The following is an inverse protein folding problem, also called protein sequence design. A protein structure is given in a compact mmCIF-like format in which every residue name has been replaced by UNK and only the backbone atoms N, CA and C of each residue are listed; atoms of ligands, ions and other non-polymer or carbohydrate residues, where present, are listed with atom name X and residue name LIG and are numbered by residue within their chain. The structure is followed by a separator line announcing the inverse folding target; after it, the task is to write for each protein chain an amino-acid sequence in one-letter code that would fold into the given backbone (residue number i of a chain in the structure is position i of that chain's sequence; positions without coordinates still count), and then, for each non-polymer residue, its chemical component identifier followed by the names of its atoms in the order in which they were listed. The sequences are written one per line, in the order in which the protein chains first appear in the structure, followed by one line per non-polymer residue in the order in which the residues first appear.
data_IF_654572466066
#
_entry.id   IF_654572466066
#
_cell.length_a   1.000
_cell.length_b   1.000
_cell.length_c   1.000
_cell.angle_alpha   90.00
_cell.angle_beta   90.00
_cell.angle_gamma   90.00
#
_symmetry.space_group_name_H-M   'P 1'
#
loop_
_entity.id
_entity.type
_entity.pdbx_description
1 polymer ?
#
# COMPACT_ATOMS: atom_id res chain seq x y z
N UNK A 1 -36.66 15.48 8.15
CA UNK A 1 -36.18 15.78 6.41
C UNK A 1 -37.17 16.62 6.26
N UNK A 2 -38.74 16.08 6.07
CA UNK A 2 -40.00 16.77 6.02
C UNK A 2 -40.09 18.17 6.34
N UNK A 3 -39.87 18.53 7.56
CA UNK A 3 -39.62 20.20 7.93
C UNK A 3 -38.84 20.96 7.28
N UNK A 4 -37.62 20.28 6.87
CA UNK A 4 -36.51 21.31 6.31
C UNK A 4 -36.72 21.41 4.67
N UNK A 5 -38.15 19.88 4.05
CA UNK A 5 -38.24 20.27 2.88
C UNK A 5 -39.64 21.35 2.59
N UNK A 6 -39.97 21.23 3.72
CA UNK A 6 -41.72 22.68 3.94
C UNK A 6 -40.61 23.66 4.14
N UNK A 7 -39.81 23.89 4.69
CA UNK A 7 -39.38 25.13 5.15
C UNK A 7 -38.46 25.51 4.02
N UNK A 8 -37.65 25.25 3.32
CA UNK A 8 -36.72 25.24 2.26
C UNK A 8 -37.00 24.65 0.94
N UNK A 9 -37.82 24.73 0.35
CA UNK A 9 -38.10 23.90 -0.53
C UNK A 9 -37.45 24.04 -1.49
N UNK A 10 -36.98 25.26 -2.23
CA UNK A 10 -36.29 25.29 -3.23
C UNK A 10 -34.23 25.12 -2.49
N UNK A 11 -33.95 24.64 -1.57
CA UNK A 11 -32.23 24.54 -1.01
C UNK A 11 -32.33 23.20 -0.82
N UNK A 12 -31.29 22.35 -1.64
CA UNK A 12 -31.38 21.14 -1.85
C UNK A 12 -30.12 20.57 -0.73
N UNK A 13 -29.63 21.69 -0.47
CA UNK A 13 -28.18 21.76 0.69
C UNK A 13 -28.88 21.44 2.10
N UNK A 14 -30.04 22.03 2.48
CA UNK A 14 -30.78 22.04 3.89
C UNK A 14 -31.99 21.00 3.90
N UNK A 15 -31.07 19.34 3.04
CA UNK A 15 -31.80 18.31 3.35
C UNK A 15 -31.16 17.25 4.15
N UNK A 16 -31.38 16.49 4.99
CA UNK A 16 -31.32 15.27 5.56
C UNK A 16 -30.03 14.60 4.39
N UNK A 17 -28.87 14.38 4.29
CA UNK A 17 -28.18 13.78 3.84
C UNK A 17 -27.62 12.71 4.12
N UNK A 18 -27.57 11.97 5.43
CA UNK A 18 -26.87 10.75 6.12
C UNK A 18 -27.74 10.67 7.71
N UNK A 19 -27.91 9.80 8.31
CA UNK A 19 -27.81 9.30 9.11
C UNK A 19 -27.27 8.39 9.65
N UNK A 20 -26.46 8.65 10.94
CA UNK A 20 -25.35 7.95 11.52
C UNK A 20 -26.13 7.02 13.01
N UNK A 21 -25.31 5.42 12.63
CA UNK A 21 -25.49 4.44 13.70
C UNK A 21 -24.20 4.45 14.57
N UNK A 22 -24.11 4.72 15.40
CA UNK A 22 -23.03 4.07 16.62
C UNK A 22 -22.72 3.27 17.72
N UNK A 23 -24.24 2.94 18.20
CA UNK A 23 -24.43 1.94 19.21
C UNK A 23 -25.34 0.58 18.55
N UNK A 24 -25.25 0.00 19.47
CA UNK A 24 -26.16 -1.35 19.27
C UNK A 24 -25.25 -2.41 18.27
N UNK A 25 -26.19 -2.88 17.79
CA UNK A 25 -25.97 -4.10 16.80
C UNK A 25 -25.95 -3.44 14.99
N UNK A 26 -25.16 -2.82 14.44
CA UNK A 26 -24.91 -1.82 13.45
C UNK A 26 -25.40 -2.53 12.30
N UNK A 27 -24.98 -3.57 11.94
CA UNK A 27 -25.39 -4.23 10.72
C UNK A 27 -26.82 -4.44 10.71
N UNK A 28 -27.51 -4.87 11.87
CA UNK A 28 -29.05 -5.20 11.98
C UNK A 28 -29.63 -3.84 12.08
N UNK A 29 -29.04 -3.09 12.72
CA UNK A 29 -29.36 -1.67 12.90
C UNK A 29 -29.65 -0.87 11.46
N UNK A 30 -28.71 -0.88 10.41
CA UNK A 30 -28.63 -0.49 9.08
C UNK A 30 -29.96 -1.05 8.04
N UNK A 31 -29.92 -2.79 8.24
CA UNK A 31 -31.05 -2.77 7.45
C UNK A 31 -32.33 -2.74 8.06
N UNK A 32 -32.40 -2.33 9.16
CA UNK A 32 -33.90 -1.58 9.67
C UNK A 32 -33.81 -0.59 9.20
N UNK A 33 -33.27 0.32 9.60
CA UNK A 33 -33.16 1.95 9.27
C UNK A 33 -33.10 1.96 7.37
N UNK A 34 -32.70 1.21 6.98
CA UNK A 34 -32.55 1.17 5.31
C UNK A 34 -34.08 1.18 4.78
N UNK A 35 -34.59 -0.02 5.04
CA UNK A 35 -35.99 -0.51 4.67
C UNK A 35 -37.11 0.30 5.40
N UNK A 36 -37.09 0.67 6.51
CA UNK A 36 -37.81 1.77 7.48
C UNK A 36 -37.62 3.64 6.13
N UNK A 37 -36.09 3.72 6.08
CA UNK A 37 -36.49 4.91 4.89
C UNK A 37 -36.67 5.01 3.57
N UNK A 38 -36.33 3.20 3.10
CA UNK A 38 -37.12 3.06 1.57
C UNK A 38 -38.60 3.15 1.84
N UNK A 39 -39.51 2.48 2.47
CA UNK A 39 -40.79 2.64 3.01
C UNK A 39 -41.45 4.14 2.77
N UNK A 40 -40.83 5.20 3.37
CA UNK A 40 -41.14 6.57 3.17
C UNK A 40 -40.61 7.37 2.18
N UNK A 41 -39.97 6.82 1.28
CA UNK A 41 -40.03 7.18 -0.14
C UNK A 41 -38.42 8.19 0.27
N UNK A 42 -37.36 8.15 1.19
CA UNK A 42 -36.33 8.19 1.92
C UNK A 42 -34.57 7.89 0.99
N UNK A 43 -34.83 7.16 -0.03
CA UNK A 43 -33.25 6.26 -0.02
C UNK A 43 -32.38 7.15 -0.38
N UNK A 44 -32.34 7.87 -0.47
CA UNK A 44 -31.18 8.94 -0.81
C UNK A 44 -30.97 8.97 0.64
N UNK A 45 -30.98 9.06 1.51
CA UNK A 45 -30.51 9.46 2.93
C UNK A 45 -29.73 8.22 3.09
N UNK A 46 -27.95 8.77 2.83
CA UNK A 46 -26.89 8.12 3.63
C UNK A 46 -27.01 7.66 4.43
N UNK A 47 -26.35 6.31 5.28
CA UNK A 47 -26.06 5.80 6.16
C UNK A 47 -24.44 5.34 6.58
N UNK A 48 -24.12 6.08 7.71
CA UNK A 48 -23.11 6.24 8.61
C UNK A 48 -22.88 5.12 9.79
N UNK A 49 -22.03 4.15 9.70
CA UNK A 49 -21.70 3.61 10.96
C UNK A 49 -20.74 4.66 11.39
N UNK A 50 -20.62 4.09 13.50
CA UNK A 50 -19.80 4.61 13.60
C UNK A 50 -19.16 3.52 15.31
N UNK A 51 -18.24 3.73 15.92
CA UNK A 51 -18.17 3.33 17.06
C UNK A 51 -17.22 2.18 16.95
N UNK A 52 -16.11 2.75 17.54
CA UNK A 52 -14.75 1.71 17.50
C UNK A 52 -14.42 0.66 16.45
N UNK A 53 -14.58 1.24 15.24
CA UNK A 53 -14.80 0.37 13.92
C UNK A 53 -13.09 0.67 13.44
N UNK A 54 -12.83 -0.70 12.96
CA UNK A 54 -11.63 -0.97 12.08
C UNK A 54 -11.59 -1.74 10.97
N UNK A 55 -10.61 -2.19 10.25
CA UNK A 55 -11.06 -3.06 9.19
C UNK A 55 -11.73 -4.22 9.28
N UNK A 56 -11.33 -5.21 10.22
CA UNK A 56 -12.07 -6.14 10.57
C UNK A 56 -13.26 -5.87 10.81
N UNK A 57 -13.83 -5.65 11.86
CA UNK A 57 -14.90 -5.11 11.86
C UNK A 57 -15.86 -5.08 10.49
N UNK A 58 -15.27 -3.74 10.04
CA UNK A 58 -15.89 -3.45 8.63
C UNK A 58 -16.40 -4.48 7.50
N UNK A 59 -14.77 -5.03 7.46
CA UNK A 59 -14.88 -6.46 6.70
C UNK A 59 -15.86 -7.57 7.09
N UNK A 60 -16.37 -7.86 8.34
CA UNK A 60 -17.25 -8.43 8.71
C UNK A 60 -18.17 -8.51 8.34
N UNK A 61 -19.29 -6.95 8.70
CA UNK A 61 -20.44 -6.33 8.79
C UNK A 61 -20.70 -6.00 6.80
N UNK A 62 -19.67 -5.98 5.73
CA UNK A 62 -19.73 -6.09 4.43
C UNK A 62 -19.77 -7.27 4.55
N UNK A 63 -18.60 -8.37 4.50
CA UNK A 63 -19.15 -9.66 3.76
C UNK A 63 -19.45 -10.40 4.44
N UNK A 64 -19.90 -10.72 5.76
CA UNK A 64 -20.57 -11.57 5.96
C UNK A 64 -22.65 -11.37 6.98
N UNK A 65 -22.26 -9.99 7.35
CA UNK A 65 -23.39 -9.50 7.82
C UNK A 65 -24.28 -9.06 6.71
N UNK A 66 -23.47 -8.42 5.60
CA UNK A 66 -24.47 -7.67 4.61
C UNK A 66 -25.08 -6.47 5.26
N UNK A 67 -24.30 -5.43 5.49
CA UNK A 67 -24.58 -4.22 6.36
C UNK A 67 -25.11 -3.38 4.95
N UNK A 68 -25.77 -2.52 5.84
CA UNK A 68 -26.58 -1.21 4.29
C UNK A 68 -25.68 0.14 4.85
N UNK A 69 -24.69 0.00 4.95
CA UNK A 69 -23.88 1.05 5.44
C UNK A 69 -23.06 1.69 3.65
N UNK A 70 -23.45 3.27 3.92
CA UNK A 70 -22.79 4.23 2.18
C UNK A 70 -20.87 4.50 3.02
N UNK A 71 -21.01 4.70 4.07
CA UNK A 71 -19.56 5.04 4.19
C UNK A 71 -19.58 4.48 6.14
N UNK A 72 -18.07 4.81 7.04
CA UNK A 72 -17.63 4.77 7.83
C UNK A 72 -17.07 5.53 8.27
N UNK A 73 -17.33 6.01 9.69
CA UNK A 73 -16.46 7.01 10.92
C UNK A 73 -15.97 5.99 11.57
N UNK A 74 -14.17 6.01 11.01
CA UNK A 74 -13.18 5.53 11.83
C UNK A 74 -12.47 6.49 12.42
N UNK A 75 -12.43 6.03 13.68
CA UNK A 75 -11.71 7.26 15.03
C UNK A 75 -10.32 6.28 15.65
N UNK A 76 -10.27 6.08 17.13
CA UNK A 76 -9.07 5.84 16.93
C UNK A 76 -8.70 4.49 16.92
N UNK A 77 -8.98 3.65 16.34
CA UNK A 77 -8.38 2.50 15.77
C UNK A 77 -7.33 2.79 14.12
N UNK A 78 -7.72 3.72 13.65
CA UNK A 78 -7.39 4.48 12.57
C UNK A 78 -5.92 5.07 12.85
N UNK A 79 -6.15 5.81 13.99
CA UNK A 79 -5.27 6.72 14.63
C UNK A 79 -3.85 6.23 15.63
N UNK A 80 -4.30 5.07 16.15
CA UNK A 80 -3.80 3.90 17.18
C UNK A 80 -3.05 3.04 16.22
N UNK A 81 -3.47 2.86 15.16
CA UNK A 81 -2.66 1.56 14.51
C UNK A 81 -2.87 0.57 15.09
N UNK A 82 -3.18 -0.27 16.07
CA UNK A 82 -3.22 -1.10 17.04
C UNK A 82 -2.16 -2.12 16.71
N UNK A 83 -2.47 -2.93 15.46
CA UNK A 83 -1.55 -4.61 14.79
C UNK A 83 0.07 -3.46 14.93
N UNK A 84 0.12 -2.03 14.23
CA UNK A 84 1.46 -1.93 14.12
C UNK A 84 1.71 -0.07 13.96
N UNK A 85 1.83 -0.08 15.05
CA UNK A 85 1.62 1.48 16.04
C UNK A 85 2.81 2.06 15.90
N UNK A 86 3.98 1.75 15.29
CA UNK A 86 5.16 2.55 14.83
C UNK A 86 5.58 2.12 13.41
N UNK A 87 5.73 2.98 12.77
CA UNK A 87 6.83 2.88 11.66
C UNK A 87 8.44 2.79 12.27
N UNK A 88 8.89 1.82 12.15
CA UNK A 88 10.48 1.67 12.87
C UNK A 88 11.06 2.07 11.48
N UNK A 89 12.01 2.82 11.73
CA UNK A 89 13.32 3.68 10.82
C UNK A 89 14.37 3.32 10.72
N UNK A 90 15.20 2.70 10.11
CA UNK A 90 16.32 2.56 10.29
C UNK A 90 17.12 2.54 9.09
N UNK A 91 18.66 3.53 9.32
CA UNK A 91 19.65 3.92 8.48
C UNK A 91 20.71 3.66 8.49
N UNK A 92 21.30 2.92 7.42
CA UNK A 92 22.54 2.18 7.63
C UNK A 92 23.99 2.43 6.23
N UNK A 93 25.25 2.45 6.92
CA UNK A 93 25.66 3.07 5.60
C UNK A 93 25.76 2.05 5.03
N UNK A 94 25.72 1.57 3.14
CA UNK A 94 25.68 0.67 2.63
C UNK A 94 27.15 0.95 1.51
N UNK A 95 27.47 2.17 1.50
CA UNK A 95 28.58 2.88 -0.03
C UNK A 95 29.00 4.07 0.79
N UNK A 96 30.21 4.07 0.39
CA UNK A 96 31.18 5.28 0.09
C UNK A 96 31.41 5.78 -1.02
N UNK A 97 31.29 6.83 -1.67
CA UNK A 97 31.68 7.81 -2.97
C UNK A 97 33.00 8.27 -2.38
N UNK A 98 34.00 7.54 -3.61
CA UNK A 98 35.49 7.87 -3.54
C UNK A 98 35.61 8.82 -4.85
N UNK A 99 36.94 9.83 -4.39
CA UNK A 99 37.43 10.77 -5.08
C UNK A 99 36.78 10.59 -7.03
N UNK A 100 37.35 9.55 -7.36
CA UNK A 100 36.85 9.23 -8.78
C UNK A 100 35.28 9.07 -9.29
N UNK A 101 34.73 9.24 -8.25
CA UNK A 101 33.24 8.69 -8.67
C UNK A 101 32.66 7.65 -8.48
N UNK A 102 33.68 6.68 -8.49
CA UNK A 102 32.77 5.61 -7.91
C UNK A 102 32.33 5.02 -6.16
N UNK A 103 31.76 4.26 -6.24
CA UNK A 103 31.08 3.97 -5.13
C UNK A 103 31.84 2.56 -4.12
N UNK A 104 32.34 2.42 -3.09
CA UNK A 104 32.87 1.68 -2.51
C UNK A 104 31.74 0.53 -1.58
N UNK A 105 31.50 0.01 -1.59
CA UNK A 105 30.25 -0.86 -0.67
C UNK A 105 30.81 -1.19 0.54
N UNK A 106 29.70 -0.89 1.63
CA UNK A 106 29.78 -0.76 2.80
C UNK A 106 29.18 -1.39 3.60
N UNK A 107 29.16 -2.43 4.51
CA UNK A 107 28.05 -3.64 5.14
C UNK A 107 28.68 -3.49 6.59
N UNK A 108 27.58 -3.15 7.44
CA UNK A 108 27.97 -3.36 8.92
C UNK A 108 27.32 -4.97 9.10
N UNK A 109 28.26 -5.60 9.59
CA UNK A 109 28.18 -7.31 9.76
C UNK A 109 27.25 -7.10 11.39
N UNK A 110 26.94 -8.47 11.10
CA UNK A 110 26.24 -8.76 12.40
C UNK A 110 25.82 -10.21 12.81
N UNK A 111 25.90 -10.27 13.87
CA UNK A 111 25.89 -12.03 14.10
C UNK A 111 24.97 -12.75 14.43
N UNK A 112 23.63 -12.03 13.55
CA UNK A 112 22.11 -12.68 13.00
C UNK A 112 22.33 -11.91 11.43
N UNK A 113 22.01 -13.42 10.66
CA UNK A 113 22.05 -13.26 9.42
C UNK A 113 20.32 -12.38 8.59
N UNK A 114 19.89 -12.66 9.93
CA UNK A 114 18.28 -11.53 9.24
C UNK A 114 18.26 -10.17 9.50
N UNK A 115 19.64 -9.65 9.82
CA UNK A 115 19.98 -8.22 10.45
C UNK A 115 20.85 -7.97 9.51
N UNK A 116 21.32 -8.93 8.28
CA UNK A 116 22.34 -8.24 7.39
C UNK A 116 22.07 -7.72 6.08
N UNK A 117 22.64 -6.07 6.08
CA UNK A 117 22.15 -5.13 4.84
C UNK A 117 22.49 -6.04 3.36
N UNK A 118 22.02 -4.93 2.68
CA UNK A 118 22.59 -5.19 1.41
C UNK A 118 23.24 -3.90 1.18
N UNK A 119 24.70 -4.88 0.92
CA UNK A 119 25.80 -3.43 0.62
C UNK A 119 25.36 -2.62 -1.10
N UNK A 120 26.43 -1.60 -1.60
CA UNK A 120 26.51 -1.34 -2.45
C UNK A 120 25.75 0.13 -2.87
N UNK A 121 25.69 1.13 -4.00
CA UNK A 121 24.60 1.62 -4.22
C UNK A 121 23.81 0.84 -5.31
N UNK A 122 22.43 0.99 -5.16
CA UNK A 122 21.32 0.02 -5.79
C UNK A 122 20.05 1.30 -6.29
N UNK A 123 19.67 0.64 -7.07
CA UNK A 123 18.21 0.90 -7.32
C UNK A 123 17.68 -0.44 -7.77
N UNK A 124 15.98 -0.13 -6.70
CA UNK A 124 14.66 -0.49 -6.54
C UNK A 124 14.47 -0.78 -7.89
N UNK A 125 14.19 -1.76 -8.63
CA UNK A 125 12.92 -1.59 -9.56
C UNK A 125 11.54 -2.30 -9.52
N UNK A 126 10.67 -2.33 -9.67
CA UNK A 126 9.31 -2.90 -9.91
C UNK A 126 9.04 -3.84 -11.64
N UNK A 127 8.75 -5.17 -11.16
CA UNK A 127 8.69 -6.17 -12.57
C UNK A 127 7.16 -6.11 -12.53
N UNK A 128 6.75 -6.08 -13.91
CA UNK A 128 4.94 -6.29 -13.96
C UNK A 128 4.95 -7.53 -14.91
N UNK A 129 4.16 -8.32 -14.96
CA UNK A 129 3.39 -9.14 -15.49
C UNK A 129 2.55 -8.71 -16.74
N UNK A 130 1.88 -9.55 -17.84
CA UNK A 130 0.97 -9.06 -18.93
C UNK A 130 0.33 -8.75 -18.66
N UNK A 131 -0.40 -8.57 -17.60
CA UNK A 131 -1.90 -7.98 -17.13
C UNK A 131 -1.58 -7.14 -16.22
N UNK A 132 -0.26 -5.95 -16.05
CA UNK A 132 0.30 -5.01 -15.75
C UNK A 132 0.40 -5.01 -13.79
N UNK A 133 0.34 -5.93 -13.49
CA UNK A 133 0.74 -6.41 -12.07
C UNK A 133 1.66 -6.79 -11.46
N UNK A 134 2.20 -6.02 -10.18
CA UNK A 134 3.37 -6.69 -9.91
C UNK A 134 3.55 -7.68 -9.47
N UNK A 135 4.75 -8.06 -10.28
CA UNK A 135 5.40 -9.20 -10.33
C UNK A 135 6.11 -9.82 -8.96
N UNK A 136 7.10 -8.53 -8.73
CA UNK A 136 7.97 -8.65 -7.61
C UNK A 136 8.36 -7.29 -7.85
N UNK A 137 9.30 -6.73 -6.85
CA UNK A 137 10.75 -5.93 -6.48
C UNK A 137 11.99 -6.68 -6.86
N UNK A 138 12.39 -5.68 -7.61
CA UNK A 138 14.09 -6.09 -7.75
C UNK A 138 15.06 -5.27 -6.97
N UNK A 139 16.09 -5.93 -6.56
CA UNK A 139 16.91 -4.74 -6.10
C UNK A 139 18.36 -5.30 -6.88
N UNK A 140 18.99 -4.13 -7.84
CA UNK A 140 19.73 -4.12 -8.58
C UNK A 140 21.10 -3.23 -8.54
N UNK A 141 22.04 -3.15 -8.82
CA UNK A 141 23.13 -2.52 -8.72
C UNK A 141 22.89 -0.96 -8.85
N UNK A 142 23.44 0.48 -8.84
CA UNK A 142 22.89 1.58 -9.50
C UNK A 142 22.73 1.61 -11.01
N UNK A 143 24.04 0.84 -11.03
CA UNK A 143 24.71 0.83 -13.47
C UNK A 143 24.44 -0.60 -13.88
N UNK A 144 23.62 -1.09 -13.26
CA UNK A 144 22.73 -2.35 -14.01
C UNK A 144 21.08 -1.84 -14.27
N UNK A 145 21.15 -2.28 -16.23
CA UNK A 145 20.01 -1.55 -16.71
C UNK A 145 18.96 -2.89 -17.17
N UNK A 146 17.57 -2.64 -16.34
CA UNK A 146 16.90 -3.55 -16.39
C UNK A 146 15.88 -3.30 -17.45
N UNK A 147 16.20 -4.20 -18.67
CA UNK A 147 14.35 -3.70 -19.92
C UNK A 147 13.58 -4.37 -19.65
N UNK A 148 12.31 -4.19 -19.90
CA UNK A 148 11.14 -5.00 -20.39
C UNK A 148 11.11 -5.48 -21.32
N UNK A 149 10.45 -7.02 -21.59
CA UNK A 149 11.00 -7.81 -22.46
C UNK A 149 12.45 -8.84 -22.33
N UNK A 150 13.18 -8.44 -21.63
CA UNK A 150 14.68 -9.28 -21.08
C UNK A 150 14.26 -9.85 -20.42
N UNK A 151 15.12 -11.84 -20.54
CA UNK A 151 15.22 -12.29 -19.37
C UNK A 151 15.95 -11.15 -18.41
N UNK A 152 15.52 -11.55 -16.89
CA UNK A 152 16.14 -10.71 -15.75
C UNK A 152 15.96 -12.25 -15.19
N UNK A 153 17.41 -12.53 -14.49
CA UNK A 153 17.50 -13.72 -13.51
C UNK A 153 17.82 -13.19 -12.40
N UNK A 154 17.29 -13.39 -11.02
CA UNK A 154 17.47 -12.92 -10.11
C UNK A 154 17.32 -13.76 -8.34
N UNK A 155 17.86 -13.58 -8.03
CA UNK A 155 18.52 -14.20 -6.47
C UNK A 155 16.97 -14.29 -5.48
N UNK A 156 16.23 -14.94 -4.82
CA UNK A 156 15.36 -14.67 -4.14
C UNK A 156 16.58 -14.38 -2.78
N UNK A 157 15.63 -13.39 -1.95
CA UNK A 157 16.16 -12.76 -0.20
C UNK A 157 15.28 -13.45 0.48
N UNK A 158 14.67 -14.50 0.08
CA UNK A 158 13.72 -15.26 1.29
C UNK A 158 15.16 -16.72 1.63
N UNK A 159 15.23 -16.82 2.85
CA UNK A 159 15.68 -17.91 3.13
C UNK A 159 15.15 -18.88 3.03
N UNK A 160 13.36 -18.85 3.26
CA UNK A 160 12.99 -20.17 3.20
C UNK A 160 12.45 -20.64 1.78
N UNK A 161 12.78 -19.86 0.77
CA UNK A 161 12.52 -19.85 -0.86
C UNK A 161 12.92 -21.57 -1.26
N UNK A 162 11.95 -21.71 -1.47
CA UNK A 162 12.59 -22.84 -2.60
C UNK A 162 13.19 -23.16 -3.45
N UNK A 163 13.36 -22.27 -4.28
CA UNK A 163 14.19 -21.99 -5.42
C UNK A 163 14.63 -20.19 -5.25
N UNK A 164 16.59 -20.90 -5.22
CA UNK A 164 17.41 -19.59 -5.03
C UNK A 164 16.87 -19.03 -6.21
N UNK A 165 16.80 -18.75 -7.28
CA UNK A 165 17.07 -18.01 -8.15
C UNK A 165 16.15 -18.28 -9.15
N UNK A 166 15.46 -17.42 -9.40
CA UNK A 166 14.39 -16.96 -10.70
C UNK A 166 14.60 -16.54 -11.68
N UNK A 167 14.26 -16.98 -13.16
CA UNK A 167 14.20 -16.21 -14.04
C UNK A 167 12.97 -15.58 -15.18
N UNK A 168 12.56 -13.86 -14.96
CA UNK A 168 11.30 -13.61 -15.57
C UNK A 168 11.56 -13.02 -17.03
N UNK A 169 10.62 -12.92 -17.57
CA UNK A 169 11.01 -11.88 -19.00
C UNK A 169 9.47 -10.57 -18.41
N UNK A 170 9.70 -10.01 -17.82
CA UNK A 170 8.67 -8.46 -17.59
C UNK A 170 7.91 -7.98 -18.22
N UNK A 171 6.96 -7.25 -18.55
CA UNK A 171 6.28 -6.90 -19.82
C UNK A 171 6.20 -5.64 -19.79
N UNK A 172 6.81 -4.97 -18.17
CA UNK A 172 7.15 -3.43 -17.70
C UNK A 172 7.68 -3.40 -16.85
N UNK A 173 8.70 -2.70 -16.76
CA UNK A 173 10.15 -2.12 -15.49
C UNK A 173 9.24 -0.93 -15.01
N UNK A 174 9.90 -0.43 -13.29
CA UNK A 174 9.70 1.30 -12.77
C UNK A 174 11.08 1.16 -12.13
N UNK A 175 11.46 2.24 -12.14
CA UNK A 175 12.88 2.48 -11.15
C UNK A 175 11.68 2.96 -9.79
N UNK A 176 12.03 2.45 -8.29
CA UNK A 176 11.09 2.62 -7.20
C UNK A 176 12.11 4.56 -6.86
N UNK A 177 13.30 4.34 -7.13
CA UNK A 177 13.71 5.50 -6.18
C UNK A 177 13.35 6.85 -7.10
N UNK A 178 12.75 8.32 -6.92
CA UNK A 178 12.90 9.25 -7.35
C UNK A 178 13.38 10.23 -6.35
N UNK A 179 14.47 11.65 -7.02
CA UNK A 179 15.09 11.72 -6.16
C UNK A 179 14.17 13.34 -5.98
N UNK A 180 13.71 13.12 -4.70
CA UNK A 180 13.05 14.52 -4.42
C UNK A 180 13.44 16.12 -3.83
N UNK A 181 14.85 15.84 -3.86
CA UNK A 181 15.67 16.83 -3.08
C UNK A 181 17.23 16.62 -4.00
N UNK A 182 17.55 17.44 -4.53
CA UNK A 182 18.49 17.96 -5.29
C UNK A 182 19.32 19.38 -4.69
N UNK A 183 20.95 19.03 -4.29
CA UNK A 183 21.49 20.20 -3.99
C UNK A 183 20.82 20.93 -3.22
N UNK A 184 20.00 20.45 -2.18
CA UNK A 184 19.25 21.40 -1.25
C UNK A 184 18.28 22.06 -1.56
N UNK A 185 17.88 21.60 -3.33
CA UNK A 185 16.28 22.21 -3.70
C UNK A 185 15.26 21.00 -3.81
N UNK A 186 14.08 21.26 -3.90
CA UNK A 186 13.17 20.66 -4.14
C UNK A 186 13.10 20.15 -5.62
N UNK A 187 13.28 18.69 -6.14
CA UNK A 187 13.13 18.11 -7.63
C UNK A 187 12.32 17.81 -8.46
N UNK A 188 11.13 17.60 -7.37
CA UNK A 188 9.92 17.62 -7.81
C UNK A 188 8.80 18.08 -6.93
N UNK A 189 7.52 18.38 -8.00
CA UNK A 189 6.65 19.00 -7.47
C UNK A 189 5.49 18.38 -6.50
N UNK A 190 5.49 18.66 -5.32
CA UNK A 190 4.97 18.02 -4.30
C UNK A 190 3.53 17.90 -4.36
N UNK A 191 2.76 16.48 -4.63
CA UNK A 191 1.50 16.16 -5.45
C UNK A 191 0.25 16.54 -4.21
N UNK A 192 -0.55 16.86 -4.83
CA UNK A 192 -1.75 17.25 -4.09
C UNK A 192 -2.41 16.12 -3.14
N UNK A 193 -3.12 16.07 -2.35
CA UNK A 193 -4.04 15.16 -1.75
C UNK A 193 -4.80 14.33 -2.56
N UNK A 194 -5.42 15.18 -3.57
CA UNK A 194 -6.30 14.47 -4.64
C UNK A 194 -5.14 13.62 -5.52
N UNK A 195 -4.06 13.83 -6.23
CA UNK A 195 -3.05 13.04 -6.31
C UNK A 195 -2.73 12.01 -5.81
N UNK A 196 -2.45 12.46 -4.65
CA UNK A 196 -1.84 10.98 -3.95
C UNK A 196 -3.02 9.95 -3.51
N UNK A 197 -4.22 10.42 -3.31
CA UNK A 197 -5.19 9.55 -3.39
C UNK A 197 -6.13 8.63 -4.70
N UNK A 198 -5.58 9.56 -5.63
CA UNK A 198 -5.74 8.58 -6.96
C UNK A 198 -4.69 7.87 -7.63
N UNK A 199 -3.39 8.08 -7.39
CA UNK A 199 -1.96 7.20 -7.31
C UNK A 199 -2.27 6.15 -6.66
N UNK A 200 -2.64 6.06 -4.79
CA UNK A 200 -2.78 5.24 -4.33
C UNK A 200 -3.91 3.88 -4.44
N UNK A 201 -4.80 4.79 -5.17
CA UNK A 201 -6.18 4.11 -5.63
C UNK A 201 -5.93 3.11 -7.10
N UNK A 202 -4.91 3.41 -7.64
CA UNK A 202 -4.64 2.79 -9.04
C UNK A 202 -3.84 2.14 -8.61
N UNK A 203 -3.36 1.69 -7.65
CA UNK A 203 -2.05 0.54 -7.16
C UNK A 203 -2.93 -0.12 -6.44
N UNK A 204 -3.77 -0.20 -5.69
CA UNK A 204 -4.33 -1.31 -5.09
C UNK A 204 -5.49 -1.93 -6.36
N UNK A 205 -5.97 -1.07 -7.40
CA UNK A 205 -7.07 -1.73 -8.33
C UNK A 205 -6.41 -2.48 -9.18
N UNK A 206 -4.64 -1.75 -9.74
CA UNK A 206 -4.53 -2.13 -10.96
C UNK A 206 -2.94 -3.00 -10.50
N UNK A 207 -2.26 -2.28 -10.17
CA UNK A 207 -0.86 -2.98 -9.84
C UNK A 207 -0.86 -4.21 -8.50
N UNK A 208 -1.40 -4.26 -7.69
CA UNK A 208 -1.37 -5.04 -6.91
C UNK A 208 -2.43 -6.25 -6.98
N UNK A 209 -1.72 -7.49 -6.47
CA UNK A 209 -2.27 -8.82 -6.35
C UNK A 209 -3.56 -8.49 -5.63
N UNK A 210 -4.88 -9.50 -5.62
CA UNK A 210 -5.80 -9.78 -4.79
C UNK A 210 -5.18 -10.16 -3.42
N UNK A 211 -4.42 -11.47 -3.64
CA UNK A 211 -4.14 -12.06 -2.37
C UNK A 211 -3.27 -11.14 -1.58
N UNK A 212 -2.73 -10.19 -2.44
CA UNK A 212 -1.98 -8.78 -1.33
C UNK A 212 -2.62 -8.83 0.08
N UNK A 213 -3.76 -8.21 -0.83
CA UNK A 213 -4.51 -7.10 -0.34
C UNK A 213 -5.54 -7.76 1.31
N UNK A 214 -5.45 -8.98 1.22
CA UNK A 214 -6.46 -9.84 2.27
C UNK A 214 -5.89 -9.18 3.41
N UNK A 215 -7.28 -9.17 4.32
CA UNK A 215 -6.68 -8.91 5.64
C UNK A 215 -6.43 -9.69 6.44
N UNK A 216 -6.69 -11.40 6.29
CA UNK A 216 -5.94 -12.67 6.92
C UNK A 216 -5.20 -13.37 6.20
N UNK A 217 -4.03 -13.50 6.47
CA UNK A 217 -3.17 -14.21 5.75
C UNK A 217 -2.54 -13.54 4.21
N UNK A 218 -2.46 -12.38 4.25
CA UNK A 218 -2.41 -11.64 2.91
C UNK A 218 -0.90 -12.42 2.53
N UNK A 219 -0.95 -12.40 1.16
CA UNK A 219 0.94 -12.84 0.40
C UNK A 219 1.56 -11.97 0.22
N UNK A 220 2.92 -12.53 0.42
CA UNK A 220 3.84 -11.38 0.86
C UNK A 220 4.04 -11.22 -0.26
N UNK A 221 4.45 -9.67 -0.73
CA UNK A 221 4.81 -8.84 -1.98
C UNK A 221 6.62 -9.73 -2.10
N UNK A 222 7.06 -10.31 -3.23
CA UNK A 222 8.58 -10.87 -3.47
C UNK A 222 9.25 -10.21 -3.51
N UNK A 223 10.55 -9.76 -2.86
CA UNK A 223 11.60 -8.96 -3.01
C UNK A 223 12.98 -9.34 -3.32
N UNK A 224 13.28 -9.28 -4.34
CA UNK A 224 14.50 -10.24 -5.24
C UNK A 224 15.96 -9.04 -5.18
N UNK A 225 17.06 -10.09 -5.57
CA UNK A 225 18.19 -9.43 -5.85
C UNK A 225 18.59 -9.64 -7.08
N UNK A 226 19.98 -8.62 -7.91
CA UNK A 226 20.59 -9.23 -9.15
C UNK A 226 21.51 -10.33 -8.36
N UNK A 227 22.13 -11.16 -9.53
CA UNK A 227 23.39 -11.98 -8.78
C UNK A 227 24.45 -10.92 -8.90
N UNK A 228 24.49 -9.67 -9.11
CA UNK A 228 25.71 -8.97 -8.95
C UNK A 228 25.53 -8.00 -7.31
N UNK A 229 24.33 -8.07 -7.04
CA UNK A 229 23.61 -7.31 -5.30
C UNK A 229 23.70 -8.50 -4.63
N UNK A 230 24.01 -9.71 -5.11
CA UNK A 230 24.33 -11.10 -3.99
C UNK A 230 25.59 -11.74 -3.78
N UNK A 231 26.11 -11.39 -4.92
CA UNK A 231 27.74 -11.65 -5.25
C UNK A 231 28.67 -10.31 -4.22
N UNK A 232 28.15 -9.14 -4.37
CA UNK A 232 28.51 -8.05 -3.75
C UNK A 232 28.28 -8.63 -2.16
N UNK A 233 27.38 -8.91 -1.41
CA UNK A 233 26.83 -9.28 -0.02
C UNK A 233 27.38 -10.46 0.24
N UNK A 234 27.84 -11.57 -0.83
CA UNK A 234 28.34 -12.75 -0.56
C UNK A 234 29.53 -12.47 0.18
N UNK A 235 30.51 -11.70 -0.56
CA UNK A 235 32.15 -11.05 -0.71
C UNK A 235 32.36 -10.29 0.77
N UNK A 236 31.18 -9.55 1.18
CA UNK A 236 31.22 -8.81 2.30
C UNK A 236 30.86 -9.39 3.98
N UNK A 237 30.55 -10.66 3.51
CA UNK A 237 29.73 -11.73 4.95
C UNK A 237 31.17 -12.47 5.45
#
# INVERSE_FOLDING_TARGET
DDYLIEKYPNDPNRRVKSARIDSGDLARGSKRLRKALDAVGKPYIKLVASNGLDEKKIANMELYEHAHFDSYGVGENLITSASDPVFGGVYKLVAVKQPDGSYTPKMKCSDSASKAIIPGKKMPWRLYDENGQAQCDLIAMDDEVIEAGKPVTMVNLDSDAIERTVTITPTKVKKLLVPHVLNGQLAIELPSIAEKKAYIAKQLTEETWESELRLECPHKHYVNMTPAVAECRSKMY
#
